data_IF_164027085618
#
_entry.id   IF_164027085618
#
_cell.length_a   1.000
_cell.length_b   1.000
_cell.length_c   1.000
_cell.angle_alpha   90.00
_cell.angle_beta   90.00
_cell.angle_gamma   90.00
#
_symmetry.space_group_name_H-M   'P 1'
#
loop_
_entity.id
_entity.type
_entity.pdbx_description
1 polymer ?
#
# COMPACT_ATOMS: atom_id res chain seq x y z
N UNK A 1 -7.38 -10.17 -1.60
CA UNK A 1 -5.81 -10.34 -2.30
C UNK A 1 -5.06 -8.98 -2.28
N UNK A 2 -3.87 -9.39 -2.37
CA UNK A 2 -3.01 -7.58 -2.74
C UNK A 2 -1.83 -8.55 -3.09
N UNK A 3 -1.64 -7.06 -3.81
CA UNK A 3 -0.33 -7.21 -5.08
C UNK A 3 -0.63 -8.06 -6.43
N UNK A 4 0.16 -9.01 -6.85
CA UNK A 4 -0.45 -9.65 -7.95
C UNK A 4 -1.50 -10.17 -8.38
N UNK A 5 -1.65 -11.03 -7.16
CA UNK A 5 -3.25 -11.65 -7.19
C UNK A 5 -4.35 -10.91 -7.43
N UNK A 6 -4.65 -9.71 -7.04
CA UNK A 6 -5.56 -8.49 -7.13
C UNK A 6 -5.14 -7.98 -8.18
N UNK A 7 -3.75 -7.75 -8.78
CA UNK A 7 -3.37 -7.10 -10.42
C UNK A 7 -4.25 -8.50 -11.56
N UNK A 8 -4.41 -9.48 -11.01
CA UNK A 8 -5.23 -10.68 -11.80
C UNK A 8 -6.68 -10.51 -11.75
N UNK A 9 -7.26 -10.10 -10.93
CA UNK A 9 -8.48 -9.91 -10.94
C UNK A 9 -8.96 -8.64 -11.42
N UNK A 10 -8.45 -7.56 -11.56
CA UNK A 10 -8.28 -6.33 -12.88
C UNK A 10 -9.61 -6.34 -13.88
N UNK A 11 -11.20 -6.43 -14.04
CA UNK A 11 -11.77 -6.85 -15.03
C UNK A 11 -12.21 -8.02 -15.04
N UNK A 12 -12.18 -8.89 -14.48
CA UNK A 12 -12.10 -10.29 -13.41
C UNK A 12 -12.92 -10.43 -12.08
N UNK A 13 -13.04 -9.29 -11.79
CA UNK A 13 -13.93 -9.47 -10.16
C UNK A 13 -15.71 -9.76 -10.65
N UNK A 14 -16.03 -10.85 -9.60
CA UNK A 14 -16.98 -10.99 -9.82
C UNK A 14 -17.90 -9.83 -9.07
N UNK A 15 -19.27 -10.02 -8.93
CA UNK A 15 -20.20 -8.29 -8.57
C UNK A 15 -20.23 -8.07 -7.41
N UNK A 16 -19.46 -8.84 -6.45
CA UNK A 16 -19.14 -8.99 -4.77
C UNK A 16 -18.02 -8.68 -4.39
N UNK A 17 -17.22 -8.53 -5.76
CA UNK A 17 -15.74 -8.02 -5.01
C UNK A 17 -15.42 -7.15 -5.64
N UNK A 18 -14.28 -6.21 -5.74
CA UNK A 18 -14.04 -4.91 -6.54
C UNK A 18 -11.89 -4.92 -6.36
N UNK A 19 -11.26 -4.69 -7.63
CA UNK A 19 -10.01 -4.79 -7.64
C UNK A 19 -9.49 -3.35 -7.26
N UNK A 20 -9.12 -2.86 -6.43
CA UNK A 20 -8.67 -1.14 -6.46
C UNK A 20 -6.91 -1.31 -6.48
N UNK A 21 -7.08 -0.12 -7.37
CA UNK A 21 -5.30 0.16 -7.34
C UNK A 21 -5.04 1.60 -6.23
N UNK A 22 -4.59 1.57 -5.49
CA UNK A 22 -5.06 3.02 -4.26
C UNK A 22 -3.85 3.80 -4.35
N UNK A 23 -2.68 3.58 -5.50
CA UNK A 23 -1.82 4.35 -5.75
C UNK A 23 -1.67 4.77 -7.35
N UNK A 24 -1.46 6.03 -7.63
CA UNK A 24 -1.39 6.25 -8.82
C UNK A 24 -0.83 7.43 -9.50
N UNK A 25 0.25 7.08 -10.45
CA UNK A 25 1.09 8.76 -10.10
C UNK A 25 2.16 8.79 -9.31
N UNK A 26 2.45 7.96 -8.33
CA UNK A 26 3.01 7.96 -7.21
C UNK A 26 2.25 8.63 -5.79
N UNK A 27 0.98 9.42 -6.04
CA UNK A 27 0.23 9.80 -5.24
C UNK A 27 -0.82 8.86 -4.92
N UNK A 28 -1.38 9.00 -3.51
CA UNK A 28 -2.30 8.03 -2.76
C UNK A 28 -3.95 8.93 -2.80
N UNK A 29 -4.46 7.94 -3.91
CA UNK A 29 -6.05 8.18 -3.93
C UNK A 29 -6.75 7.58 -3.04
N UNK A 30 -6.21 6.73 -2.28
CA UNK A 30 -7.22 6.41 -0.98
C UNK A 30 -6.35 5.82 -0.06
N UNK A 31 -6.26 6.05 1.26
CA UNK A 31 -5.56 6.01 2.46
C UNK A 31 -5.89 4.99 3.20
N UNK A 32 -6.85 4.16 3.36
CA UNK A 32 -7.25 3.26 3.70
C UNK A 32 -6.92 2.09 3.36
N UNK A 33 -7.21 1.90 1.92
CA UNK A 33 -6.55 0.81 1.28
C UNK A 33 -5.45 0.97 0.98
N UNK A 34 -4.66 1.88 1.13
CA UNK A 34 -3.28 2.00 0.67
C UNK A 34 -2.29 1.68 2.43
N UNK A 35 -2.45 1.76 3.35
CA UNK A 35 -2.13 1.60 4.52
C UNK A 35 -2.42 -0.06 5.05
N UNK A 36 -3.65 -0.53 4.40
CA UNK A 36 -3.86 -2.32 4.20
C UNK A 36 -2.92 -2.80 3.36
N UNK A 37 -2.93 -2.16 2.56
CA UNK A 37 -1.68 -2.63 0.80
C UNK A 37 -0.23 -2.54 1.99
N UNK A 38 0.18 -1.22 2.46
CA UNK A 38 1.13 -1.41 3.02
C UNK A 38 1.61 -2.07 3.83
N UNK A 39 0.80 -2.54 5.12
CA UNK A 39 0.68 -3.51 6.44
C UNK A 39 0.79 -4.74 5.88
N UNK A 40 0.19 -4.87 4.61
CA UNK A 40 0.40 -6.57 4.01
C UNK A 40 1.59 -6.87 3.68
N UNK A 41 2.35 -6.15 2.55
CA UNK A 41 3.51 -5.92 2.11
C UNK A 41 4.95 -5.81 3.26
N UNK A 42 4.40 -5.07 4.55
CA UNK A 42 5.40 -5.47 5.83
C UNK A 42 5.55 -6.74 6.12
N UNK A 43 4.14 -6.93 6.21
CA UNK A 43 3.86 -8.65 7.32
C UNK A 43 4.91 -9.39 6.22
N UNK A 44 4.32 -9.91 5.12
CA UNK A 44 4.53 -10.77 4.01
C UNK A 44 6.09 -11.13 4.00
N UNK A 45 7.19 -9.87 4.38
CA UNK A 45 8.54 -10.06 4.61
C UNK A 45 9.39 -10.16 6.01
N UNK A 46 8.07 -9.93 6.52
CA UNK A 46 8.72 -10.58 8.18
C UNK A 46 8.12 -11.87 8.54
N UNK A 47 6.91 -12.66 8.16
CA UNK A 47 6.18 -13.58 8.07
C UNK A 47 7.40 -14.69 9.33
N UNK A 48 8.77 -14.80 9.04
CA UNK A 48 9.43 -15.52 9.67
C UNK A 48 10.34 -14.80 11.00
N UNK A 49 10.06 -13.16 11.35
CA UNK A 49 10.57 -13.06 12.35
C UNK A 49 10.08 -13.47 14.09
N UNK A 50 10.60 -14.11 15.10
CA UNK A 50 9.85 -14.06 16.41
C UNK A 50 9.90 -12.63 17.50
N UNK A 51 10.58 -11.59 16.14
CA UNK A 51 10.57 -10.39 17.18
C UNK A 51 9.56 -9.67 15.76
N UNK A 52 8.72 -8.58 16.74
CA UNK A 52 7.79 -7.38 16.13
C UNK A 52 8.82 -6.40 15.56
N UNK A 53 8.81 -6.88 13.98
CA UNK A 53 9.33 -5.74 13.10
C UNK A 53 9.05 -4.13 13.80
N UNK A 54 10.53 -3.83 13.64
CA UNK A 54 10.05 -2.24 13.94
C UNK A 54 10.75 -1.66 12.78
N UNK A 55 10.42 -1.62 11.48
CA UNK A 55 11.11 -1.66 9.99
C UNK A 55 11.61 -0.15 9.88
N UNK A 56 12.09 0.39 9.63
CA UNK A 56 12.87 1.78 9.17
C UNK A 56 12.43 1.53 7.27
N UNK A 57 11.26 2.14 7.38
CA UNK A 57 10.73 2.56 5.75
C UNK A 57 11.13 3.71 5.10
N UNK A 58 11.49 3.53 3.88
CA UNK A 58 11.92 4.39 2.69
C UNK A 58 11.06 3.93 1.81
N UNK A 59 10.52 5.53 1.58
CA UNK A 59 9.16 5.49 0.42
C UNK A 59 9.75 6.23 -0.84
N UNK A 60 10.25 5.83 -1.75
CA UNK A 60 10.22 6.64 -2.99
C UNK A 60 8.99 7.63 -3.11
N UNK A 61 8.96 8.86 -2.98
CA UNK A 61 7.53 9.71 -4.06
C UNK A 61 8.16 10.83 -5.15
N UNK A 62 7.11 10.72 -6.18
CA UNK A 62 7.23 11.55 -7.32
C UNK A 62 8.13 13.40 -6.52
N UNK A 63 8.80 13.77 -7.68
CA UNK A 63 9.47 14.97 -7.53
C UNK A 63 7.94 16.17 -7.28
N UNK A 64 6.87 16.15 -7.91
CA UNK A 64 5.94 17.05 -7.87
C UNK A 64 4.91 16.75 -6.86
N UNK A 65 4.85 15.95 -6.10
CA UNK A 65 4.14 15.20 -5.03
C UNK A 65 4.08 16.92 -3.85
N UNK A 66 3.05 16.89 -3.44
CA UNK A 66 2.27 18.08 -2.91
C UNK A 66 2.78 17.70 -0.74
N UNK A 67 3.09 18.48 -0.38
CA UNK A 67 3.23 18.51 1.03
C UNK A 67 2.00 17.36 1.69
N UNK A 68 1.04 17.87 1.30
CA UNK A 68 -0.27 17.28 2.11
C UNK A 68 0.54 15.42 1.54
N UNK A 69 0.36 15.18 0.11
CA UNK A 69 0.63 13.73 0.09
C UNK A 69 1.78 12.92 0.38
N UNK A 70 2.67 13.93 0.27
CA UNK A 70 4.35 13.49 1.08
C UNK A 70 3.77 12.98 2.33
N UNK A 71 3.06 13.88 3.41
CA UNK A 71 2.48 13.59 5.05
C UNK A 71 1.99 12.37 5.24
N UNK A 72 0.58 12.28 4.50
CA UNK A 72 0.25 10.93 4.11
C UNK A 72 0.42 10.02 3.42
N UNK A 73 1.65 9.80 2.70
CA UNK A 73 2.21 8.48 2.58
C UNK A 73 3.00 8.64 3.64
N UNK A 74 3.82 9.36 4.24
CA UNK A 74 4.56 8.94 5.54
C UNK A 74 3.30 8.10 6.68
N UNK A 75 2.12 8.76 6.77
CA UNK A 75 0.94 8.47 7.69
C UNK A 75 0.88 6.74 7.47
N UNK A 76 0.32 6.56 6.20
CA UNK A 76 0.47 5.12 5.46
C UNK A 76 1.64 4.41 6.18
N UNK A 77 2.15 4.86 5.88
CA UNK A 77 3.37 3.68 6.19
C UNK A 77 3.89 3.67 7.44
N UNK A 78 3.60 4.12 8.39
CA UNK A 78 3.63 4.40 9.62
C UNK A 78 2.71 3.57 10.93
N UNK A 79 1.07 3.62 9.97
CA UNK A 79 -0.38 2.51 10.14
C UNK A 79 0.32 1.32 10.28
#
# INVERSE_FOLDING_TARGET
>A
AVGSEAKRMLGRTPGNITAIRPMKDGVIADFVVTEKMLQHFIHKVHENSFITPSPRVLVCVPSKSTQVERKAIRESALG
#
